data_IF_578866492548
#
_entry.id   IF_578866492548
#
_cell.length_a   1.000
_cell.length_b   1.000
_cell.length_c   1.000
_cell.angle_alpha   90.00
_cell.angle_beta   90.00
_cell.angle_gamma   90.00
#
_symmetry.space_group_name_H-M   'P 1'
#
loop_
_entity.id
_entity.type
_entity.pdbx_description
1 polymer ?
#
# COMPACT_ATOMS: atom_id res chain seq x y z
N UNK A 1 -6.13 6.56 -1.43
CA UNK A 1 -6.96 7.32 -0.66
C UNK A 1 -6.33 7.56 1.00
N UNK A 2 -6.84 9.30 0.98
CA UNK A 2 -6.12 9.73 2.38
C UNK A 2 -6.66 8.82 3.08
N UNK A 3 -6.23 9.31 4.71
CA UNK A 3 -6.63 8.89 6.24
C UNK A 3 -7.79 9.44 6.40
N UNK A 4 -8.23 10.60 5.90
CA UNK A 4 -8.90 11.42 6.18
C UNK A 4 -10.34 11.27 5.59
N UNK A 5 -10.47 10.80 4.20
CA UNK A 5 -11.58 10.00 3.39
C UNK A 5 -11.98 8.83 4.06
N UNK A 6 -11.18 7.99 4.27
CA UNK A 6 -11.51 6.12 5.02
C UNK A 6 -12.24 6.72 6.29
N UNK A 7 -11.81 7.58 7.15
CA UNK A 7 -11.88 7.95 8.36
C UNK A 7 -13.71 8.58 8.42
N UNK A 8 -13.77 9.14 7.23
CA UNK A 8 -15.19 10.10 7.13
C UNK A 8 -16.17 9.15 6.46
N UNK A 9 -15.90 7.74 5.81
CA UNK A 9 -16.56 6.31 5.69
C UNK A 9 -17.27 5.87 6.51
N UNK A 10 -16.31 5.72 8.40
CA UNK A 10 -16.90 4.91 8.96
C UNK A 10 -16.20 3.71 8.82
N UNK A 11 -15.59 2.98 7.63
CA UNK A 11 -15.02 1.89 7.21
C UNK A 11 -13.90 1.92 7.76
N UNK A 12 -13.74 1.17 9.38
CA UNK A 12 -12.12 0.97 10.21
C UNK A 12 -11.42 -0.01 9.30
N UNK A 13 -11.53 -0.85 8.26
CA UNK A 13 -10.66 -1.75 7.82
C UNK A 13 -10.03 -0.28 6.79
N UNK A 14 -10.49 0.38 6.10
CA UNK A 14 -10.06 1.44 5.05
C UNK A 14 -9.21 2.24 5.73
N UNK A 15 -9.52 2.86 6.84
CA UNK A 15 -8.92 3.77 7.75
C UNK A 15 -7.18 2.82 8.13
N UNK A 16 -7.64 2.16 8.84
CA UNK A 16 -6.13 1.03 9.09
C UNK A 16 -5.41 0.71 7.65
N UNK A 17 -5.54 0.82 6.91
CA UNK A 17 -5.10 0.32 5.41
C UNK A 17 -4.56 1.21 5.08
N UNK A 18 -5.17 2.73 5.18
CA UNK A 18 -4.59 4.05 4.99
C UNK A 18 -3.14 4.87 5.66
N UNK A 19 -3.49 4.07 7.02
CA UNK A 19 -2.55 4.06 8.23
C UNK A 19 -1.32 3.59 8.24
N UNK A 20 -1.64 2.37 7.38
CA UNK A 20 -0.64 1.36 7.22
C UNK A 20 0.53 2.02 6.16
N UNK A 21 -0.35 2.52 4.69
CA UNK A 21 0.34 2.69 3.35
C UNK A 21 1.25 3.85 3.85
N UNK A 22 0.34 5.10 4.81
CA UNK A 22 1.16 6.36 4.98
C UNK A 22 2.38 6.11 6.18
N UNK A 23 2.07 5.13 6.63
CA UNK A 23 3.61 4.63 8.03
C UNK A 23 4.39 4.03 7.50
N UNK A 24 4.27 3.28 6.20
CA UNK A 24 5.12 2.71 5.84
C UNK A 24 6.42 3.53 4.76
N UNK A 25 5.68 4.49 4.30
CA UNK A 25 6.01 5.81 3.53
C UNK A 25 7.05 6.68 4.14
N UNK A 26 6.56 7.16 5.23
CA UNK A 26 6.83 7.34 6.21
C UNK A 26 8.18 6.90 6.64
N UNK A 27 8.22 5.59 6.79
CA UNK A 27 9.27 4.75 7.44
C UNK A 27 10.65 4.64 6.14
N UNK A 28 10.05 4.95 5.30
CA UNK A 28 11.23 5.16 4.01
C UNK A 28 12.10 6.31 3.68
N UNK A 29 11.68 7.48 4.41
CA UNK A 29 11.60 8.95 4.54
C UNK A 29 12.06 9.13 6.00
N UNK A 30 11.78 8.61 6.67
CA UNK A 30 12.32 9.23 8.48
C UNK A 30 13.81 8.92 8.68
N UNK A 31 14.38 10.16 9.74
CA UNK A 31 15.78 9.77 10.12
C UNK A 31 15.94 8.42 11.22
N UNK A 32 17.09 7.92 10.95
CA UNK A 32 17.10 6.61 11.79
C UNK A 32 16.14 6.57 13.52
N UNK A 33 16.16 7.79 14.25
CA UNK A 33 15.97 7.63 15.47
C UNK A 33 14.69 8.05 15.83
N UNK A 34 13.62 7.98 14.64
CA UNK A 34 12.23 7.84 14.55
C UNK A 34 11.88 6.57 13.76
N UNK A 35 12.70 6.12 13.30
CA UNK A 35 11.94 4.91 12.96
C UNK A 35 11.81 3.42 13.65
N UNK A 36 12.32 3.47 14.57
CA UNK A 36 11.47 2.36 15.57
C UNK A 36 10.47 2.70 15.82
N UNK A 37 9.79 4.23 16.11
CA UNK A 37 8.93 4.45 16.58
C UNK A 37 7.89 4.23 15.30
N UNK A 38 8.24 5.09 14.47
CA UNK A 38 7.23 4.30 13.31
C UNK A 38 6.75 2.33 13.07
N UNK A 39 8.26 1.96 13.16
CA UNK A 39 7.95 0.64 13.10
C UNK A 39 6.87 0.21 13.80
N UNK A 40 7.14 0.58 15.44
CA UNK A 40 6.00 0.23 16.70
C UNK A 40 4.63 0.21 16.25
N UNK A 41 4.44 1.10 15.41
CA UNK A 41 3.15 1.62 15.28
C UNK A 41 2.49 1.10 14.24
N UNK A 42 3.12 0.98 13.39
CA UNK A 42 2.90 -0.06 12.16
C UNK A 42 2.41 -1.47 12.23
N UNK A 43 3.51 -1.98 13.58
CA UNK A 43 2.83 -3.78 14.13
C UNK A 43 1.80 -3.36 14.90
N UNK A 44 1.54 -2.08 15.70
CA UNK A 44 0.30 -2.08 15.81
C UNK A 44 -1.48 -2.33 15.24
N UNK A 45 -0.49 -0.84 13.85
CA UNK A 45 -1.78 -1.24 13.07
C UNK A 45 -2.19 -2.53 12.18
N UNK A 46 -1.11 -3.33 12.09
CA UNK A 46 -1.14 -4.85 11.19
C UNK A 46 -1.78 -5.69 12.35
N UNK A 47 -1.48 -5.72 13.52
CA UNK A 47 -2.20 -6.79 14.41
C UNK A 47 -3.74 -6.47 14.51
N UNK A 48 -4.23 -4.80 14.33
CA UNK A 48 -5.68 -4.89 14.37
C UNK A 48 -6.08 -5.76 13.06
N UNK A 49 -5.51 -5.11 11.96
CA UNK A 49 -5.91 -5.50 10.40
C UNK A 49 -6.38 -7.09 10.57
N UNK A 50 -5.20 -7.81 11.03
CA UNK A 50 -5.66 -9.47 11.53
C UNK A 50 -6.39 -9.58 11.82
N UNK A 51 -6.96 -9.00 12.89
CA UNK A 51 -7.86 -9.18 14.26
C UNK A 51 -9.50 -8.65 13.63
N UNK A 52 -9.50 -8.55 12.77
CA UNK A 52 -10.62 -7.52 11.62
C UNK A 52 -10.78 -8.43 10.29
N UNK A 53 -9.22 -9.42 10.01
CA UNK A 53 -9.32 -9.83 8.78
C UNK A 53 -10.29 -11.29 9.31
N UNK A 54 -10.12 -12.09 10.99
CA UNK A 54 -10.50 -13.25 11.45
C UNK A 54 -11.98 -13.01 11.67
N UNK A 55 -12.97 -11.81 11.08
CA UNK A 55 -14.23 -11.54 11.23
C UNK A 55 -15.04 -11.38 9.79
N UNK A 56 -14.48 -11.85 8.87
CA UNK A 56 -15.45 -12.94 7.87
C UNK A 56 -15.50 -12.00 6.74
N UNK A 57 -15.29 -10.79 5.84
CA UNK A 57 -15.77 -10.35 4.37
C UNK A 57 -14.48 -9.86 3.56
N UNK A 58 -13.59 -10.35 3.48
CA UNK A 58 -12.19 -9.49 3.10
C UNK A 58 -11.18 -9.62 2.13
N UNK A 59 -11.35 -11.40 1.76
CA UNK A 59 -10.44 -12.08 0.72
C UNK A 59 -10.91 -11.08 -1.25
N UNK A 60 -12.08 -10.96 -1.11
CA UNK A 60 -12.62 -10.73 -2.28
C UNK A 60 -11.81 -8.77 -2.78
N UNK A 61 -12.03 -7.86 -1.89
CA UNK A 61 -11.53 -6.90 -2.25
C UNK A 61 -9.86 -6.77 -2.60
N UNK A 62 -8.78 -7.07 -1.50
CA UNK A 62 -7.62 -7.42 -1.48
C UNK A 62 -7.06 -8.05 -2.49
N UNK A 63 -7.99 -9.32 -3.45
CA UNK A 63 -7.28 -9.79 -4.32
C UNK A 63 -7.77 -8.98 -5.32
N UNK A 64 -8.71 -7.90 -5.90
CA UNK A 64 -8.70 -7.12 -6.94
C UNK A 64 -8.00 -5.91 -6.66
N UNK A 65 -7.33 -5.55 -5.52
CA UNK A 65 -6.32 -4.21 -5.14
C UNK A 65 -4.76 -5.20 -5.66
N UNK A 66 -4.71 -6.29 -5.46
CA UNK A 66 -3.55 -6.86 -6.26
C UNK A 66 -3.35 -7.11 -7.34
N UNK A 67 -4.46 -7.78 -8.21
CA UNK A 67 -4.61 -7.78 -9.80
C UNK A 67 -4.55 -6.44 -10.22
N UNK A 68 -4.90 -5.21 -9.63
CA UNK A 68 -5.06 -3.80 -10.00
C UNK A 68 -3.02 -3.29 -10.37
N UNK A 69 -2.66 -4.11 -8.83
CA UNK A 69 -1.19 -3.60 -8.98
C UNK A 69 -0.34 -3.94 -10.02
N UNK A 70 -0.62 -5.85 -9.96
CA UNK A 70 0.57 -6.56 -11.28
C UNK A 70 -0.17 -6.15 -12.63
N UNK A 71 -1.71 -5.87 -13.00
CA UNK A 71 -1.85 -4.61 -14.25
C UNK A 71 -1.03 -3.33 -14.38
N UNK A 72 -0.80 -2.77 -13.31
CA UNK A 72 -0.32 -1.47 -13.82
C UNK A 72 1.77 -1.61 -13.58
N UNK A 73 1.93 -2.67 -12.80
CA UNK A 73 3.35 -3.40 -12.77
C UNK A 73 3.60 -3.49 -13.95
N UNK A 74 2.71 -4.71 -14.85
CA UNK A 74 3.35 -5.14 -16.18
C UNK A 74 2.87 -4.14 -17.29
N UNK A 75 2.23 -2.83 -17.30
CA UNK A 75 2.39 -2.15 -18.07
C UNK A 75 3.51 -1.04 -17.87
N UNK A 76 3.77 -0.73 -16.84
CA UNK A 76 5.53 -0.20 -16.40
C UNK A 76 6.56 -0.75 -17.32
N UNK A 77 6.39 -1.78 -17.16
CA UNK A 77 7.25 -3.05 -17.17
C UNK A 77 7.27 -2.71 -19.09
N UNK A 78 6.57 -3.04 -19.72
CA UNK A 78 6.40 -2.69 -21.50
C UNK A 78 6.68 -1.42 -21.81
N UNK A 79 6.24 -0.26 -21.07
CA UNK A 79 6.69 0.74 -21.73
C UNK A 79 7.96 1.30 -21.56
N UNK A 80 8.95 1.02 -20.83
CA UNK A 80 10.49 0.63 -20.67
C UNK A 80 10.97 0.19 -21.49
N UNK A 81 10.73 -0.90 -21.77
CA UNK A 81 11.11 -1.90 -22.90
C UNK A 81 11.10 -1.51 -24.04
N UNK A 82 9.91 -0.36 -24.95
CA UNK A 82 9.86 0.07 -25.87
C UNK A 82 10.74 0.90 -25.71
N UNK A 83 10.75 1.90 -24.84
CA UNK A 83 11.45 3.21 -25.13
C UNK A 83 13.56 2.81 -25.60
N UNK A 84 13.74 1.67 -24.84
CA UNK A 84 15.56 1.26 -25.15
C UNK A 84 15.67 0.75 -26.64
N UNK A 85 14.36 0.17 -27.54
CA UNK A 85 14.62 -0.49 -28.65
C UNK A 85 14.70 0.42 -29.75
N UNK A 86 14.21 1.45 -29.62
CA UNK A 86 14.20 2.96 -30.17
C UNK A 86 15.33 3.48 -29.98
N UNK A 87 16.21 3.81 -28.92
CA UNK A 87 17.56 4.68 -28.92
C UNK A 87 18.89 3.71 -29.49
N UNK A 88 18.49 2.57 -29.50
CA UNK A 88 19.30 1.93 -30.35
C UNK A 88 19.62 1.56 -31.95
N UNK A 89 18.52 2.27 -32.77
CA UNK A 89 18.29 2.38 -33.63
C UNK A 89 18.49 3.65 -34.73
N UNK A 90 18.67 4.71 -33.91
CA UNK A 90 19.17 6.47 -34.50
C UNK A 90 20.95 5.97 -34.70
#
# INVERSE_FOLDING_TARGET
MSITAAAATGDRRATLIAMRDKLAADMDEAPPAVVAQIAARLQSVLAELDGLAVSGERDLADELKQRRLDRIAATKSAASAKRKTRERRA
#
